data_IF_537431483358
#
_entry.id   IF_537431483358
#
_cell.length_a   1.000
_cell.length_b   1.000
_cell.length_c   1.000
_cell.angle_alpha   90.00
_cell.angle_beta   90.00
_cell.angle_gamma   90.00
#
_symmetry.space_group_name_H-M   'P 1'
#
loop_
_entity.id
_entity.type
_entity.pdbx_description
1 polymer ?
#
# COMPACT_ATOMS: atom_id res chain seq x y z
N UNK A 1 -46.56 -43.89 51.06
CA UNK A 1 -45.42 -44.07 52.13
C UNK A 1 -44.47 -43.02 52.22
N UNK A 2 -44.63 -41.80 52.94
CA UNK A 2 -44.14 -41.68 54.40
C UNK A 2 -42.59 -40.94 53.90
N UNK A 3 -42.17 -39.83 53.75
CA UNK A 3 -42.60 -38.68 55.19
C UNK A 3 -40.95 -39.17 56.04
N UNK A 4 -40.17 -37.36 55.94
CA UNK A 4 -39.80 -36.93 57.45
C UNK A 4 -38.38 -36.37 56.82
N UNK A 5 -38.79 -35.19 57.18
CA UNK A 5 -38.30 -34.36 57.93
C UNK A 5 -37.26 -34.71 59.14
N UNK A 6 -36.49 -33.81 59.51
CA UNK A 6 -36.51 -32.81 60.75
C UNK A 6 -34.77 -31.55 60.33
N UNK A 7 -34.74 -30.51 60.42
CA UNK A 7 -33.70 -29.95 60.74
C UNK A 7 -33.58 -30.16 62.66
N UNK A 8 -32.36 -29.40 63.34
CA UNK A 8 -31.99 -28.08 63.62
C UNK A 8 -30.97 -27.36 63.53
N UNK A 9 -30.57 -26.38 63.87
CA UNK A 9 -29.70 -25.00 64.45
C UNK A 9 -28.18 -25.59 64.50
N UNK A 10 -27.75 -24.23 64.45
CA UNK A 10 -27.53 -22.35 64.41
C UNK A 10 -26.42 -21.90 64.33
N UNK A 11 -26.11 -20.94 63.76
CA UNK A 11 -25.33 -19.28 64.78
C UNK A 11 -24.18 -18.57 63.41
N UNK A 12 -24.99 -17.71 63.28
CA UNK A 12 -24.06 -16.27 62.45
C UNK A 12 -22.88 -16.39 63.69
N UNK A 13 -22.01 -16.35 62.64
CA UNK A 13 -20.85 -15.36 63.19
C UNK A 13 -20.54 -14.33 62.22
N UNK A 14 -20.24 -12.95 62.42
CA UNK A 14 -20.04 -11.96 61.83
C UNK A 14 -18.59 -11.86 61.59
N UNK A 15 -17.86 -11.79 60.12
CA UNK A 15 -16.65 -11.26 60.43
C UNK A 15 -16.19 -10.32 58.91
N UNK A 16 -15.86 -8.95 59.23
CA UNK A 16 -15.90 -7.55 58.38
C UNK A 16 -14.66 -8.15 57.81
N UNK A 17 -14.36 -8.10 56.26
CA UNK A 17 -13.72 -8.48 55.45
C UNK A 17 -13.89 -6.88 54.60
N UNK A 18 -12.56 -6.01 55.57
CA UNK A 18 -11.48 -4.86 54.89
C UNK A 18 -11.02 -5.01 53.30
N UNK A 19 -11.78 -4.70 52.30
CA UNK A 19 -11.23 -4.46 51.06
C UNK A 19 -10.31 -3.51 50.87
N UNK A 20 -9.21 -3.67 50.93
CA UNK A 20 -8.09 -2.23 50.55
C UNK A 20 -7.86 -2.19 49.09
N UNK A 21 -8.78 -1.33 48.34
CA UNK A 21 -8.46 -0.67 47.05
C UNK A 21 -7.42 0.04 46.73
N UNK A 22 -6.52 -0.41 45.91
CA UNK A 22 -5.65 0.07 45.73
C UNK A 22 -6.00 1.34 44.20
N UNK A 23 -6.34 1.92 44.12
CA UNK A 23 -7.01 2.90 43.37
C UNK A 23 -5.31 3.52 42.68
N UNK A 24 -5.00 2.75 41.29
CA UNK A 24 -3.79 2.79 40.98
C UNK A 24 -4.40 4.19 39.89
N UNK A 25 -4.47 5.85 39.51
CA UNK A 25 -4.79 6.63 38.75
C UNK A 25 -4.26 5.94 37.42
N UNK A 26 -5.23 5.94 36.55
CA UNK A 26 -4.62 5.96 35.52
C UNK A 26 -3.50 7.84 34.82
N UNK A 27 -2.92 7.70 34.45
CA UNK A 27 -1.65 8.93 34.40
C UNK A 27 -2.32 8.72 32.81
N UNK A 28 -2.89 10.03 32.74
CA UNK A 28 -3.47 10.88 31.69
C UNK A 28 -2.17 11.20 30.94
N UNK A 29 -1.99 10.08 29.86
CA UNK A 29 -0.78 10.44 28.45
C UNK A 29 -1.43 11.88 27.97
N UNK A 30 -0.89 12.41 27.88
CA UNK A 30 -1.06 14.24 27.21
C UNK A 30 -0.93 13.81 25.48
N UNK A 31 -2.10 13.70 25.27
CA UNK A 31 -2.37 13.49 23.29
C UNK A 31 -1.74 14.92 23.08
N UNK A 32 -1.00 14.45 22.20
CA UNK A 32 0.06 15.89 21.30
C UNK A 32 -1.39 17.04 21.13
N UNK A 33 -1.51 17.76 21.04
CA UNK A 33 -2.60 19.21 20.65
C UNK A 33 -2.66 18.91 18.79
N UNK A 34 -3.79 18.34 18.69
CA UNK A 34 -4.09 19.05 17.33
C UNK A 34 -4.86 20.08 17.26
N UNK A 35 -4.34 21.00 17.28
CA UNK A 35 -5.58 22.52 17.08
C UNK A 35 -5.51 22.60 15.43
N UNK A 36 -7.16 22.58 14.84
CA UNK A 36 -7.69 23.39 14.02
C UNK A 36 -7.70 22.10 12.51
N UNK A 37 -6.77 21.56 12.43
CA UNK A 37 -6.34 20.80 11.23
C UNK A 37 -7.55 19.77 10.53
N UNK A 38 -8.69 19.39 11.58
CA UNK A 38 -9.18 18.30 11.60
C UNK A 38 -10.42 18.63 10.84
N UNK A 39 -10.36 20.16 10.77
CA UNK A 39 -12.05 19.71 9.68
C UNK A 39 -11.14 20.11 8.37
N UNK A 40 -10.19 20.65 7.91
CA UNK A 40 -9.77 20.51 6.73
C UNK A 40 -8.64 19.57 5.92
N UNK A 41 -8.79 18.29 6.39
CA UNK A 41 -7.98 17.02 6.02
C UNK A 41 -9.35 15.87 6.46
N UNK A 42 -9.86 14.84 5.22
CA UNK A 42 -10.82 14.32 5.41
C UNK A 42 -9.89 12.97 4.52
N UNK A 43 -9.69 11.77 5.80
CA UNK A 43 -9.35 10.77 5.44
C UNK A 43 -10.23 10.03 4.57
N UNK A 44 -10.37 9.58 3.53
CA UNK A 44 -11.05 8.53 2.87
C UNK A 44 -11.13 6.76 3.33
N UNK A 45 -12.15 5.88 3.02
CA UNK A 45 -12.40 4.92 3.68
C UNK A 45 -12.18 4.10 2.29
N UNK A 46 -12.24 4.74 1.17
CA UNK A 46 -12.42 4.63 -0.17
C UNK A 46 -11.09 4.87 -1.27
N UNK A 47 -10.66 4.35 -2.17
CA UNK A 47 -10.03 5.03 -2.92
C UNK A 47 -9.00 4.36 -2.85
N UNK A 48 -7.42 4.88 -4.17
CA UNK A 48 -6.82 3.75 -4.82
C UNK A 48 -5.57 3.67 -3.40
N UNK A 49 -4.83 2.66 -4.15
CA UNK A 49 -3.74 2.28 -2.63
C UNK A 49 -2.76 2.81 -3.58
N UNK A 50 -1.61 3.06 -2.33
CA UNK A 50 -0.39 3.70 -2.91
C UNK A 50 0.30 2.18 -3.95
N UNK A 51 0.64 3.12 -5.15
CA UNK A 51 1.44 2.06 -5.93
C UNK A 51 2.69 1.17 -5.30
N UNK A 52 3.58 1.60 -4.80
CA UNK A 52 4.80 1.23 -4.46
C UNK A 52 3.98 0.02 -3.30
N UNK A 53 2.60 0.32 -2.36
CA UNK A 53 2.43 -1.21 -1.72
C UNK A 53 1.54 -2.49 -2.35
N UNK A 54 0.85 -1.97 -3.50
CA UNK A 54 -0.11 -3.12 -4.44
C UNK A 54 -0.40 -2.10 -5.52
N UNK A 55 -0.23 -2.75 -6.80
CA UNK A 55 -0.66 -2.87 -7.93
C UNK A 55 -1.00 -3.79 -8.70
N UNK A 56 -1.94 -4.32 -9.33
CA UNK A 56 -2.29 -4.54 -10.35
C UNK A 56 -1.31 -4.84 -11.26
N UNK A 57 -0.77 -6.14 -11.79
CA UNK A 57 0.16 -5.93 -12.40
C UNK A 57 -0.45 -6.39 -14.15
N UNK A 58 -0.87 -5.20 -14.81
CA UNK A 58 -0.69 -5.45 -16.23
C UNK A 58 0.37 -5.99 -17.08
N UNK A 59 0.23 -6.53 -18.03
CA UNK A 59 0.74 -7.47 -18.82
C UNK A 59 1.08 -6.58 -20.23
N UNK A 60 -0.46 -5.80 -20.45
CA UNK A 60 -0.40 -5.03 -21.47
C UNK A 60 -0.05 -3.19 -21.19
N UNK A 61 1.19 -2.77 -20.72
CA UNK A 61 1.31 -1.56 -20.20
C UNK A 61 0.75 -0.53 -21.24
N UNK A 62 -0.49 0.43 -20.60
CA UNK A 62 -1.08 1.34 -20.83
C UNK A 62 -0.77 2.88 -20.09
N UNK A 63 -1.19 3.90 -21.23
CA UNK A 63 -0.94 5.26 -20.46
C UNK A 63 -1.54 5.28 -19.23
N UNK A 64 -0.68 6.44 -18.41
CA UNK A 64 -1.48 6.39 -17.04
C UNK A 64 -2.49 7.81 -17.30
N UNK A 65 -3.47 7.81 -16.57
CA UNK A 65 -4.68 8.49 -16.26
C UNK A 65 -4.27 10.20 -16.89
N UNK A 66 -5.22 10.53 -17.35
CA UNK A 66 -4.92 12.01 -17.70
C UNK A 66 -6.49 13.22 -17.18
N UNK A 67 -5.61 14.16 -16.16
CA UNK A 67 -6.28 14.83 -15.29
C UNK A 67 -6.33 16.66 -16.10
N UNK A 68 -7.59 16.77 -16.36
CA UNK A 68 -7.56 17.88 -16.78
C UNK A 68 -7.04 19.65 -16.41
N UNK A 69 -6.67 19.66 -15.31
CA UNK A 69 -5.79 20.32 -15.10
C UNK A 69 -4.94 19.72 -13.70
N UNK A 70 -3.71 20.94 -13.29
CA UNK A 70 -2.75 20.61 -12.96
C UNK A 70 -2.82 20.14 -11.45
N UNK A 71 -2.27 18.57 -11.06
CA UNK A 71 -2.07 18.68 -9.67
C UNK A 71 -1.63 19.99 -8.60
N UNK A 72 -2.42 20.03 -7.66
CA UNK A 72 -1.63 21.10 -6.93
C UNK A 72 -0.35 20.93 -5.96
N UNK A 73 0.42 22.18 -5.78
CA UNK A 73 1.98 21.70 -4.85
C UNK A 73 1.34 20.10 -3.98
N UNK A 74 2.54 19.43 -4.49
CA UNK A 74 2.65 18.16 -3.36
C UNK A 74 2.65 18.86 -2.22
N UNK A 75 2.23 18.10 -1.17
CA UNK A 75 2.22 18.16 0.14
C UNK A 75 3.66 17.91 1.39
N UNK A 76 3.72 18.70 2.23
CA UNK A 76 5.09 17.72 2.63
C UNK A 76 4.57 17.00 3.66
N UNK A 77 4.59 15.63 4.06
CA UNK A 77 4.61 14.50 4.67
C UNK A 77 5.74 14.63 5.82
N UNK A 78 4.62 14.28 7.24
CA UNK A 78 5.89 13.86 8.30
C UNK A 78 5.48 12.48 8.34
N UNK A 79 6.30 11.57 8.40
CA UNK A 79 6.26 10.06 8.48
C UNK A 79 5.56 9.62 10.10
N UNK A 80 4.73 9.48 10.46
CA UNK A 80 4.27 8.72 11.69
C UNK A 80 5.23 8.27 12.38
N UNK A 81 5.36 8.35 14.04
CA UNK A 81 6.72 7.99 14.76
C UNK A 81 6.75 6.66 14.91
N UNK A 82 5.40 6.06 14.68
CA UNK A 82 5.45 4.31 14.69
C UNK A 82 5.96 3.48 13.68
N UNK A 83 7.03 3.40 13.41
CA UNK A 83 7.95 2.94 12.21
C UNK A 83 7.89 1.41 12.22
N UNK A 84 7.04 0.30 11.74
CA UNK A 84 7.39 -1.07 12.71
C UNK A 84 8.81 -1.37 12.34
N UNK A 85 8.81 -2.62 12.94
CA UNK A 85 10.31 -2.91 13.63
C UNK A 85 10.46 -3.69 12.33
N UNK A 86 11.59 -4.05 12.02
CA UNK A 86 12.09 -4.95 10.37
C UNK A 86 13.30 -4.27 9.96
N UNK A 87 14.22 -4.84 9.26
CA UNK A 87 15.30 -4.49 8.33
C UNK A 87 14.79 -3.94 6.77
N UNK A 88 15.34 -2.79 6.05
CA UNK A 88 14.60 -2.15 4.81
C UNK A 88 13.07 -1.67 4.96
N UNK A 89 12.75 -1.14 6.37
CA UNK A 89 11.71 -0.40 6.25
C UNK A 89 11.90 0.96 6.06
N UNK A 90 11.43 1.75 5.05
CA UNK A 90 11.55 2.81 4.29
C UNK A 90 9.77 3.55 4.42
N UNK A 91 10.27 4.68 5.17
CA UNK A 91 9.00 6.29 4.37
C UNK A 91 8.82 5.93 2.55
N UNK A 92 7.61 5.77 2.37
CA UNK A 92 7.44 6.19 0.92
C UNK A 92 6.59 7.19 1.11
N UNK A 93 6.89 8.31 0.49
CA UNK A 93 5.95 9.50 0.71
C UNK A 93 5.21 9.52 -0.65
N UNK A 94 3.43 10.01 -0.32
CA UNK A 94 2.54 10.51 -1.14
C UNK A 94 2.42 11.25 -2.50
N UNK A 95 1.41 10.92 -3.15
CA UNK A 95 1.28 11.82 -3.95
C UNK A 95 -0.28 12.17 -4.52
N UNK A 96 -0.04 13.01 -5.13
CA UNK A 96 -1.28 13.72 -5.84
C UNK A 96 -2.23 12.84 -7.17
N UNK A 97 -3.22 11.59 -6.44
CA UNK A 97 -4.29 10.99 -7.29
C UNK A 97 -5.52 12.06 -8.22
N UNK A 98 -5.58 11.51 -9.25
CA UNK A 98 -6.73 12.63 -9.96
C UNK A 98 -8.38 11.35 -9.93
N UNK A 99 -9.30 11.53 -9.44
CA UNK A 99 -10.42 11.26 -9.07
C UNK A 99 -11.86 11.50 -9.79
N UNK A 100 -12.19 10.81 -10.97
CA UNK A 100 -12.50 10.93 -11.92
C UNK A 100 -14.16 11.26 -11.43
N UNK A 101 -14.52 10.32 -10.74
CA UNK A 101 -15.86 10.49 -9.76
C UNK A 101 -16.17 12.01 -9.01
N UNK A 102 -14.93 12.56 -8.60
CA UNK A 102 -14.87 13.65 -8.06
C UNK A 102 -14.98 15.05 -8.65
N UNK A 103 -14.27 14.81 -10.23
CA UNK A 103 -13.68 15.69 -10.90
C UNK A 103 -12.29 16.30 -9.95
N UNK A 104 -11.73 16.15 -9.28
CA UNK A 104 -10.58 16.69 -8.44
C UNK A 104 -9.43 15.56 -7.61
N UNK A 105 -8.57 16.30 -7.27
CA UNK A 105 -7.36 15.30 -6.80
C UNK A 105 -8.51 15.20 -5.32
N UNK A 106 -7.39 13.96 -4.88
CA UNK A 106 -6.93 13.00 -3.48
C UNK A 106 -5.76 12.75 -3.57
N UNK A 107 -5.27 12.75 -1.88
CA UNK A 107 -3.55 12.74 -1.49
C UNK A 107 -3.93 11.07 -1.46
N UNK A 108 -3.12 10.57 -1.82
CA UNK A 108 -2.62 9.10 -1.66
C UNK A 108 -1.49 9.11 -0.62
N UNK A 109 -1.69 8.91 0.54
CA UNK A 109 -0.85 9.34 1.69
C UNK A 109 0.12 8.34 1.16
N UNK A 110 1.95 8.65 2.04
CA UNK A 110 2.50 7.78 2.05
C UNK A 110 2.43 7.00 3.28
N UNK A 111 3.24 5.75 3.61
CA UNK A 111 3.42 4.58 4.49
C UNK A 111 4.54 3.81 4.68
N UNK A 112 4.42 3.67 5.57
CA UNK A 112 5.68 2.65 5.75
C UNK A 112 5.83 1.57 5.19
N UNK A 113 6.90 1.23 3.95
CA UNK A 113 7.63 0.17 3.08
C UNK A 113 8.33 -0.92 3.56
N UNK A 114 8.32 -2.11 4.10
CA UNK A 114 9.21 -3.23 3.85
C UNK A 114 9.65 -3.37 2.25
N UNK A 115 10.78 -2.53 2.05
CA UNK A 115 11.03 -2.38 0.65
C UNK A 115 11.43 -3.79 0.23
N UNK A 116 10.80 -4.43 -1.59
CA UNK A 116 11.53 -5.90 -1.53
C UNK A 116 12.88 -6.13 -1.70
N UNK A 117 12.94 -7.23 -1.51
CA UNK A 117 14.89 -7.31 -1.53
C UNK A 117 15.38 -7.06 -2.94
N UNK A 118 16.29 -5.99 -2.28
CA UNK A 118 17.52 -5.82 -3.51
C UNK A 118 16.34 -4.63 -4.61
N UNK A 119 15.62 -4.45 -4.06
CA UNK A 119 14.38 -3.23 -4.90
C UNK A 119 14.73 -1.70 -4.08
N UNK A 120 14.42 -0.88 -5.39
CA UNK A 120 14.36 0.87 -4.70
C UNK A 120 12.59 0.92 -5.38
N UNK A 121 12.39 2.00 -5.09
CA UNK A 121 11.35 2.39 -5.43
C UNK A 121 11.60 3.72 -6.45
N UNK A 122 10.89 3.87 -7.49
CA UNK A 122 10.71 4.65 -8.70
C UNK A 122 9.54 5.70 -7.94
N UNK A 123 9.43 6.71 -7.48
CA UNK A 123 8.03 7.40 -7.72
C UNK A 123 7.73 8.07 -9.03
N UNK A 124 6.13 7.74 -8.72
CA UNK A 124 5.34 8.43 -10.10
C UNK A 124 5.50 9.83 -9.97
N UNK A 125 4.63 10.28 -11.10
CA UNK A 125 4.89 11.91 -11.61
C UNK A 125 3.96 12.56 -12.19
N UNK A 126 3.52 13.71 -12.22
CA UNK A 126 2.93 14.19 -12.93
C UNK A 126 3.31 15.02 -13.93
N UNK A 127 2.94 14.69 -15.61
CA UNK A 127 3.90 15.34 -16.52
C UNK A 127 2.38 15.99 -17.27
N UNK A 128 3.01 17.76 -17.68
CA UNK A 128 2.07 18.15 -18.58
C UNK A 128 2.25 17.98 -20.03
N UNK A 129 1.34 17.71 -20.74
CA UNK A 129 0.73 17.23 -21.90
C UNK A 129 -0.26 18.10 -22.78
N UNK A 130 -0.45 18.14 -24.09
CA UNK A 130 -1.09 18.52 -24.82
C UNK A 130 -2.73 18.74 -24.80
N UNK A 131 -3.18 17.34 -23.92
CA UNK A 131 -4.31 16.97 -23.50
C UNK A 131 -4.30 17.55 -21.76
N UNK A 132 -3.73 17.50 -21.28
CA UNK A 132 -3.60 17.91 -19.63
C UNK A 132 -2.40 17.36 -18.96
N UNK A 133 -2.74 16.95 -17.75
CA UNK A 133 -1.64 16.33 -16.76
C UNK A 133 -1.71 14.57 -16.86
N UNK A 134 -0.69 14.09 -17.27
CA UNK A 134 -0.78 12.64 -17.53
C UNK A 134 -0.26 12.15 -15.98
N UNK A 135 -0.43 11.29 -15.49
CA UNK A 135 -0.08 10.06 -14.50
C UNK A 135 0.55 9.36 -14.94
N UNK A 136 2.23 9.38 -14.98
CA UNK A 136 3.32 8.47 -14.94
C UNK A 136 3.61 7.69 -13.86
N UNK A 137 2.72 6.55 -14.07
CA UNK A 137 3.53 6.07 -12.47
C UNK A 137 4.48 5.01 -12.07
N UNK A 138 4.82 5.06 -10.91
CA UNK A 138 5.84 4.41 -10.51
C UNK A 138 6.02 3.20 -10.30
N UNK A 139 7.51 2.63 -10.45
CA UNK A 139 8.11 1.36 -10.07
C UNK A 139 8.79 0.79 -9.35
N UNK A 140 8.87 -0.44 -8.54
CA UNK A 140 10.00 -1.14 -8.37
C UNK A 140 11.41 -1.33 -9.58
N UNK A 141 12.38 -1.04 -9.08
CA UNK A 141 13.64 -1.44 -9.84
C UNK A 141 14.94 -2.34 -8.89
N UNK A 142 15.35 -2.99 -9.87
CA UNK A 142 16.84 -3.75 -9.10
C UNK A 142 17.41 -2.45 -8.18
N UNK A 143 17.87 -2.53 -7.31
CA UNK A 143 19.02 -1.68 -7.00
C UNK A 143 20.42 -1.19 -7.29
N UNK A 144 20.68 -2.76 -8.60
CA UNK A 144 22.06 -2.70 -9.05
C UNK A 144 21.78 -2.22 -10.74
N UNK A 145 20.42 -1.53 -11.00
CA UNK A 145 20.24 -0.90 -12.04
C UNK A 145 20.77 0.49 -12.17
N UNK A 146 22.27 1.07 -12.71
CA UNK A 146 22.45 2.32 -12.81
C UNK A 146 21.90 3.30 -13.72
N UNK A 147 21.05 2.50 -15.18
CA UNK A 147 20.91 3.44 -15.73
C UNK A 147 19.29 3.21 -16.61
N UNK A 148 18.02 3.44 -16.55
CA UNK A 148 17.16 2.92 -16.90
C UNK A 148 17.06 3.02 -18.58
N UNK A 149 16.69 1.81 -18.78
CA UNK A 149 16.60 1.18 -20.14
C UNK A 149 15.02 1.85 -20.52
N UNK A 150 14.91 2.89 -21.70
CA UNK A 150 13.98 3.07 -22.09
C UNK A 150 13.75 2.44 -23.48
N UNK A 151 12.84 1.50 -23.65
CA UNK A 151 12.73 0.76 -24.71
C UNK A 151 11.24 1.42 -25.89
N UNK A 152 12.19 2.00 -27.05
CA UNK A 152 10.71 2.87 -27.79
C UNK A 152 10.11 2.25 -28.27
N UNK A 153 9.97 0.93 -28.60
CA UNK A 153 8.80 -0.08 -29.07
C UNK A 153 8.32 -0.25 -28.62
N UNK A 154 6.48 -0.25 -28.56
CA UNK A 154 5.42 -1.10 -27.25
C UNK A 154 5.63 -1.99 -27.47
N UNK A 155 6.12 -3.05 -26.31
CA UNK A 155 5.86 -4.32 -26.14
C UNK A 155 4.80 -5.09 -26.95
N UNK A 156 4.86 -6.35 -27.72
CA UNK A 156 3.77 -6.79 -28.08
C UNK A 156 2.57 -7.05 -27.62
N UNK A 157 1.41 -7.53 -27.71
CA UNK A 157 0.26 -7.80 -26.80
C UNK A 157 0.75 -8.80 -26.02
N UNK A 158 0.70 -9.73 -24.02
CA UNK A 158 1.04 -10.59 -23.82
C UNK A 158 0.58 -11.87 -24.16
N UNK A 159 1.12 -12.74 -24.36
CA UNK A 159 0.98 -14.10 -24.59
C UNK A 159 0.63 -14.99 -23.44
N UNK A 160 0.59 -14.48 -22.71
CA UNK A 160 0.24 -14.99 -20.86
C UNK A 160 -1.18 -15.17 -20.60
N UNK A 161 -1.31 -16.63 -20.59
CA UNK A 161 -2.24 -17.36 -20.36
C UNK A 161 -2.77 -17.67 -19.00
N UNK A 162 -1.35 -17.91 -18.24
CA UNK A 162 -0.98 -18.66 -17.03
C UNK A 162 -0.69 -20.53 -17.31
N UNK A 163 -1.12 -20.80 -16.07
CA UNK A 163 -0.65 -22.65 -16.00
C UNK A 163 -1.55 -23.38 -17.53
N UNK A 164 -0.76 -24.26 -18.49
CA UNK A 164 -1.13 -24.95 -19.12
C UNK A 164 -1.36 -26.46 -18.45
N UNK A 165 -0.55 -27.01 -17.58
CA UNK A 165 -0.56 -27.56 -16.54
C UNK A 165 -0.75 -27.93 -15.04
N UNK A 166 -1.26 -28.90 -14.23
CA UNK A 166 -0.89 -28.67 -12.92
C UNK A 166 -0.22 -28.28 -12.33
N UNK A 167 -0.37 -27.87 -11.44
CA UNK A 167 1.19 -27.40 -10.57
C UNK A 167 1.87 -28.80 -9.71
N UNK A 168 2.98 -28.89 -9.72
CA UNK A 168 3.58 -30.00 -9.67
C UNK A 168 3.79 -30.60 -8.01
N UNK A 169 3.68 -29.49 -6.83
CA UNK A 169 2.63 -29.55 -5.81
C UNK A 169 2.51 -28.19 -5.11
N UNK A 170 2.35 -28.25 -4.00
CA UNK A 170 1.89 -26.81 -3.23
C UNK A 170 2.95 -26.14 -3.04
N UNK A 171 4.02 -26.35 -3.14
CA UNK A 171 5.17 -25.71 -2.90
C UNK A 171 5.65 -24.76 -4.48
N UNK A 172 4.90 -24.74 -5.52
CA UNK A 172 4.91 -24.17 -6.61
C UNK A 172 4.11 -22.63 -6.86
N UNK A 173 4.50 -21.98 -7.32
CA UNK A 173 3.87 -20.98 -7.73
C UNK A 173 4.13 -20.39 -9.22
N UNK A 174 2.82 -20.24 -10.34
CA UNK A 174 2.67 -19.82 -11.77
C UNK A 174 3.67 -18.53 -11.70
N UNK A 175 5.39 -18.13 -12.49
CA UNK A 175 6.09 -17.46 -12.70
C UNK A 175 5.19 -17.42 -14.26
N UNK A 176 4.49 -16.00 -14.45
CA UNK A 176 3.98 -15.47 -16.17
C UNK A 176 5.24 -15.36 -16.93
N UNK A 177 4.71 -16.06 -17.83
CA UNK A 177 5.18 -15.18 -19.18
C UNK A 177 5.90 -13.74 -19.66
N UNK A 178 6.63 -13.62 -20.20
CA UNK A 178 7.06 -12.31 -20.43
C UNK A 178 7.82 -12.18 -21.89
N UNK A 179 7.56 -11.25 -22.58
CA UNK A 179 8.57 -10.60 -23.41
C UNK A 179 10.03 -10.21 -23.19
N UNK A 180 10.76 -10.82 -23.80
CA UNK A 180 12.47 -10.65 -22.97
C UNK A 180 12.94 -9.58 -24.46
N UNK A 181 13.77 -8.75 -23.93
CA UNK A 181 14.29 -8.50 -25.22
C UNK A 181 15.81 -8.55 -25.41
N UNK A 182 16.13 -8.84 -26.85
CA UNK A 182 17.34 -9.37 -27.17
C UNK A 182 17.36 -8.88 -28.47
N UNK A 183 18.39 -8.14 -28.56
CA UNK A 183 19.05 -7.93 -30.23
C UNK A 183 17.91 -6.61 -30.68
N UNK A 184 17.20 -6.33 -30.11
CA UNK A 184 16.51 -5.17 -30.26
C UNK A 184 15.29 -5.72 -30.82
N UNK A 185 14.87 -7.04 -30.71
CA UNK A 185 13.76 -7.53 -30.81
C UNK A 185 12.67 -8.45 -29.47
N UNK A 186 11.77 -8.68 -28.99
CA UNK A 186 11.34 -8.88 -28.30
C UNK A 186 11.21 -10.74 -28.48
N UNK A 187 11.02 -11.28 -27.61
CA UNK A 187 11.13 -12.45 -27.58
C UNK A 187 10.53 -13.29 -26.45
N UNK A 188 9.21 -13.92 -27.01
CA UNK A 188 8.59 -14.38 -26.10
C UNK A 188 9.08 -15.86 -24.86
N UNK A 189 8.89 -15.39 -23.65
CA UNK A 189 9.79 -16.63 -22.69
C UNK A 189 8.18 -16.89 -21.76
N UNK A 190 7.72 -18.11 -22.76
CA UNK A 190 6.44 -18.69 -21.69
C UNK A 190 7.02 -18.59 -20.03
N UNK A 191 5.60 -18.59 -19.45
CA UNK A 191 5.33 -19.21 -18.07
C UNK A 191 5.94 -20.27 -17.57
N UNK A 192 6.05 -20.82 -16.68
CA UNK A 192 6.80 -21.72 -15.71
C UNK A 192 6.37 -21.82 -14.02
N UNK A 193 5.97 -23.14 -14.04
CA UNK A 193 6.00 -23.87 -12.32
C UNK A 193 7.62 -22.82 -11.98
N UNK A 194 7.50 -22.34 -10.81
CA UNK A 194 8.95 -22.16 -10.08
C UNK A 194 8.29 -22.58 -8.65
N UNK A 195 9.55 -22.75 -7.92
CA UNK A 195 9.19 -22.82 -6.69
C UNK A 195 9.12 -22.20 -5.90
N UNK A 196 7.92 -21.88 -4.95
CA UNK A 196 7.53 -20.77 -4.06
C UNK A 196 8.56 -20.86 -2.31
N UNK A 197 8.63 -19.86 -1.89
CA UNK A 197 9.33 -19.67 -0.30
C UNK A 197 8.01 -19.57 0.52
N UNK A 198 7.87 -20.42 1.56
CA UNK A 198 6.91 -19.97 2.37
C UNK A 198 7.05 -18.49 2.50
N UNK A 199 5.74 -17.54 2.33
CA UNK A 199 6.21 -16.31 3.21
C UNK A 199 6.30 -15.46 2.28
N UNK A 200 6.34 -15.60 0.78
CA UNK A 200 6.22 -14.97 -0.15
C UNK A 200 5.74 -14.70 -1.77
N UNK A 201 5.34 -13.67 -2.36
CA UNK A 201 4.57 -13.91 -3.14
C UNK A 201 5.24 -13.38 -4.55
N UNK A 202 5.43 -13.71 -5.54
CA UNK A 202 5.81 -13.62 -6.97
C UNK A 202 4.78 -12.17 -7.38
N UNK A 203 5.38 -11.24 -7.69
CA UNK A 203 5.28 -10.07 -8.56
C UNK A 203 5.72 -10.52 -9.81
N UNK A 204 5.27 -10.66 -11.23
CA UNK A 204 5.39 -11.07 -12.47
C UNK A 204 6.49 -9.77 -13.47
N UNK A 205 7.00 -10.15 -14.10
CA UNK A 205 7.75 -9.41 -14.95
C UNK A 205 6.91 -8.48 -15.86
N UNK A 206 6.87 -7.21 -15.85
CA UNK A 206 6.13 -6.65 -16.83
C UNK A 206 6.94 -5.30 -17.43
N UNK A 207 6.23 -4.84 -17.88
CA UNK A 207 6.63 -3.26 -18.93
C UNK A 207 5.65 -2.05 -17.96
N UNK A 208 6.48 -1.20 -17.80
CA UNK A 208 5.39 0.26 -17.28
C UNK A 208 6.03 0.99 -18.29
N UNK A 209 4.53 1.76 -19.12
CA UNK A 209 4.78 2.59 -19.84
C UNK A 209 5.23 4.37 -19.54
N UNK A 210 5.75 4.95 -20.08
CA UNK A 210 6.48 6.41 -19.92
C UNK A 210 6.10 6.80 -21.24
N UNK A 211 6.19 8.26 -21.36
CA UNK A 211 5.77 9.30 -22.54
C UNK A 211 7.23 8.57 -23.36
N UNK A 212 8.51 8.68 -22.83
CA UNK A 212 9.86 8.25 -23.41
C UNK A 212 10.23 6.94 -23.52
N UNK A 213 8.78 6.16 -23.79
CA UNK A 213 9.04 4.58 -24.01
C UNK A 213 8.79 3.92 -22.95
N UNK A 214 8.91 2.44 -22.80
CA UNK A 214 8.51 1.40 -21.81
C UNK A 214 10.03 0.61 -20.79
N UNK A 215 9.51 0.75 -19.81
CA UNK A 215 10.73 0.01 -18.74
C UNK A 215 10.46 -1.12 -18.40
N UNK A 216 11.62 -2.06 -18.64
CA UNK A 216 11.18 -3.12 -18.32
C UNK A 216 11.47 -3.54 -16.81
N UNK A 217 10.86 -3.88 -16.02
CA UNK A 217 10.61 -4.57 -14.70
C UNK A 217 10.52 -5.58 -14.45
N UNK A 218 11.80 -6.02 -14.00
CA UNK A 218 12.06 -7.71 -13.84
C UNK A 218 11.47 -8.76 -12.89
N UNK A 219 10.63 -9.31 -13.16
CA UNK A 219 9.83 -10.18 -11.77
C UNK A 219 10.49 -10.27 -10.68
N UNK A 220 10.01 -10.38 -9.65
CA UNK A 220 10.66 -10.08 -8.10
C UNK A 220 9.75 -11.11 -6.90
N UNK A 221 10.46 -11.56 -5.99
CA UNK A 221 9.87 -11.54 -4.65
C UNK A 221 9.91 -10.72 -3.76
N UNK A 222 8.21 -10.35 -2.93
CA UNK A 222 7.60 -9.55 -2.26
C UNK A 222 6.85 -9.80 -1.08
N UNK A 223 7.05 -9.63 0.03
CA UNK A 223 6.35 -9.71 1.01
C UNK A 223 5.05 -10.42 0.87
N UNK A 224 4.24 -10.81 1.48
CA UNK A 224 2.66 -10.40 1.72
C UNK A 224 2.30 -9.23 2.00
N UNK A 225 1.28 -9.00 1.33
CA UNK A 225 0.49 -7.91 1.81
C UNK A 225 0.31 -7.23 2.93
N UNK A 226 -0.14 -8.33 4.15
CA UNK A 226 0.14 -8.15 5.52
C UNK A 226 1.66 -7.65 5.84
N UNK A 227 2.48 -8.24 5.48
CA UNK A 227 3.97 -8.14 5.72
C UNK A 227 4.80 -6.87 4.88
N UNK A 228 3.91 -6.24 4.35
CA UNK A 228 4.66 -5.37 3.80
C UNK A 228 4.82 -4.04 3.88
N UNK A 229 4.05 -3.65 5.13
CA UNK A 229 4.31 -2.28 6.06
C UNK A 229 3.04 -2.12 6.29
N UNK A 230 3.03 -0.80 7.17
CA UNK A 230 1.73 -0.19 7.49
C UNK A 230 1.17 1.15 6.25
N UNK A 231 0.02 0.86 5.70
CA UNK A 231 -0.52 1.62 5.06
C UNK A 231 -1.77 2.70 5.44
N UNK A 232 -1.48 4.02 4.83
CA UNK A 232 -2.52 4.97 5.56
C UNK A 232 -3.49 5.18 4.39
N UNK A 233 -4.70 5.44 4.62
CA UNK A 233 -5.92 5.62 4.02
C UNK A 233 -5.49 7.22 3.69
N UNK A 234 -5.87 7.22 1.79
CA UNK A 234 -5.76 8.64 1.27
C UNK A 234 -6.83 9.46 1.95
N UNK A 235 -6.84 11.03 1.61
CA UNK A 235 -7.10 12.21 2.28
C UNK A 235 -7.32 13.31 1.18
N UNK A 236 -8.45 14.01 1.64
CA UNK A 236 -8.99 15.30 0.57
C UNK A 236 -8.53 16.36 1.63
N UNK A 237 -8.05 16.90 1.17
CA UNK A 237 -7.72 18.00 1.27
C UNK A 237 -8.93 19.57 1.09
N UNK A 238 -9.17 20.12 2.39
CA UNK A 238 -9.98 21.87 1.52
C UNK A 238 -9.13 22.71 0.85
N UNK A 239 -10.16 23.27 -0.23
CA UNK A 239 -9.21 24.52 -0.75
C UNK A 239 -8.84 25.27 0.36
N UNK A 240 -9.08 25.73 1.75
CA UNK A 240 -8.45 26.35 2.37
C UNK A 240 -7.08 25.70 3.28
N UNK A 241 -6.99 24.88 3.14
CA UNK A 241 -6.14 24.00 3.64
C UNK A 241 -4.58 24.79 2.53
N UNK A 242 -5.32 24.04 0.87
CA UNK A 242 -4.37 24.40 0.03
C UNK A 242 -3.71 25.82 -0.46
N UNK A 243 -4.52 26.70 0.04
CA UNK A 243 -4.54 28.10 -0.37
C UNK A 243 -3.40 28.86 1.03
N UNK A 244 -3.07 28.07 2.00
CA UNK A 244 -2.05 28.09 3.02
C UNK A 244 -0.71 28.25 2.50
N UNK A 245 -0.01 29.08 3.09
CA UNK A 245 1.40 29.24 2.91
C UNK A 245 2.34 28.04 3.14
N UNK A 246 3.26 27.27 2.30
CA UNK A 246 3.86 25.59 2.33
C UNK A 246 4.45 25.61 3.55
N UNK A 247 5.10 26.53 4.14
CA UNK A 247 5.57 26.69 5.56
C UNK A 247 4.97 26.06 6.47
N UNK A 248 3.51 26.29 6.54
CA UNK A 248 2.53 26.11 7.63
C UNK A 248 1.71 24.62 7.16
N UNK A 249 2.25 24.06 5.81
CA UNK A 249 1.31 23.12 5.42
C UNK A 249 2.19 21.79 6.00
N UNK A 250 1.92 20.85 6.65
CA UNK A 250 2.50 19.56 7.37
C UNK A 250 1.00 18.53 7.38
N UNK A 251 1.06 17.02 6.65
CA UNK A 251 0.41 16.57 7.26
C UNK A 251 0.79 15.29 7.91
N UNK A 252 0.69 14.51 8.26
CA UNK A 252 0.97 13.56 9.07
C UNK A 252 -0.40 12.32 8.77
N UNK A 253 -0.14 11.29 8.08
CA UNK A 253 -1.46 9.96 8.02
C UNK A 253 -1.48 9.68 9.53
N UNK A 254 -2.82 9.40 9.95
CA UNK A 254 -3.10 9.09 10.99
C UNK A 254 -4.21 7.68 11.01
N UNK A 255 -4.59 7.69 9.95
CA UNK A 255 -5.55 5.94 9.78
C UNK A 255 -5.42 5.32 9.18
N UNK A 256 -4.79 3.75 9.48
CA UNK A 256 -4.67 2.95 9.08
C UNK A 256 -5.22 2.15 8.30
N UNK A 257 -5.07 1.70 7.48
CA UNK A 257 -5.54 0.74 6.78
C UNK A 257 -5.24 -0.63 6.70
N UNK A 258 -6.50 -1.70 7.36
CA UNK A 258 -6.02 -2.73 7.65
C UNK A 258 -6.06 -3.77 6.61
N UNK A 259 -4.74 -4.17 5.92
CA UNK A 259 -4.58 -4.82 5.10
C UNK A 259 -5.18 -6.26 4.66
N UNK A 260 -5.96 -7.10 5.42
CA UNK A 260 -6.14 -8.46 5.65
C UNK A 260 -7.39 -7.94 4.60
N UNK A 261 -8.43 -6.57 4.58
CA UNK A 261 -9.57 -6.34 4.00
C UNK A 261 -9.29 -5.82 1.89
N UNK A 262 -7.88 -5.82 1.98
CA UNK A 262 -7.41 -5.44 0.44
C UNK A 262 -7.41 -6.93 -0.17
N UNK A 263 -7.04 -7.83 -0.09
CA UNK A 263 -7.18 -9.34 -0.59
C UNK A 263 -8.84 -9.40 -1.51
N UNK A 264 -9.49 -9.16 -0.92
CA UNK A 264 -11.19 -8.75 -0.68
C UNK A 264 -11.49 -7.99 -2.11
N UNK A 265 -10.86 -7.19 -2.14
CA UNK A 265 -11.29 -5.93 -3.45
C UNK A 265 -10.19 -5.59 -4.43
N UNK A 266 -8.57 -6.38 -4.24
CA UNK A 266 -7.87 -6.66 -5.21
C UNK A 266 -8.21 -7.68 -6.52
N UNK A 267 -8.45 -8.48 -6.43
CA UNK A 267 -8.78 -9.82 -6.53
C UNK A 267 -10.27 -10.08 -7.42
#
# INVERSE_FOLDING_TARGET
MRALMWLPNAKLCLAALLAFSLTAAPSRAQAPASTDDSEDIEPLTRGPVHEAFAEPVTFNPEPGLIAPQAPPEPIEELPPDEKPDGDNVVWIPGYWSWDDDSSGFLWVSGFWRVAPPNMNWIPGYWRQTDQGWQWISGFWQPIQTRELEYIPETPPRSLEVGPSIPAPSSDYIWVSGHWARRDNRYLWRPGRWERCYEDWIWTPAHYVWTPCGYVFVPGYWDYPIQGRGVLFAPARFSHGYLSHPRRYRCYTPSVVIVSIYLTDSLF
#
